data_IF_084464342294
#
_entry.id   IF_084464342294
#
_cell.length_a   1.000
_cell.length_b   1.000
_cell.length_c   1.000
_cell.angle_alpha   90.00
_cell.angle_beta   90.00
_cell.angle_gamma   90.00
#
_symmetry.space_group_name_H-M   'P 1'
#
loop_
_entity.id
_entity.type
_entity.pdbx_description
1 polymer ?
#
# COMPACT_ATOMS: atom_id res chain seq x y z
N UNK A 1 -17.03 12.88 -4.87
CA UNK A 1 -15.98 12.72 -4.84
C UNK A 1 -14.83 13.11 -4.33
N UNK A 2 -14.05 12.61 -3.14
CA UNK A 2 -13.55 12.69 -1.83
C UNK A 2 -12.82 11.56 -0.98
N UNK A 3 -13.37 10.53 -1.03
CA UNK A 3 -12.89 9.51 -0.42
C UNK A 3 -11.44 8.54 -1.20
N UNK A 4 -11.39 8.42 -2.59
CA UNK A 4 -10.32 7.73 -3.19
C UNK A 4 -8.93 8.69 -3.01
N UNK A 5 -9.00 10.18 -2.51
CA UNK A 5 -7.42 10.63 -2.16
C UNK A 5 -7.34 10.30 -0.84
N UNK A 6 -8.15 10.09 0.06
CA UNK A 6 -7.80 9.93 1.22
C UNK A 6 -7.37 8.14 1.41
N UNK A 7 -7.90 7.36 0.54
CA UNK A 7 -7.63 6.06 0.18
C UNK A 7 -5.64 6.01 -0.03
N UNK A 8 -5.65 7.05 -1.26
CA UNK A 8 -4.65 7.13 -1.55
C UNK A 8 -3.55 7.41 -1.07
N UNK A 9 -3.93 8.52 -0.13
CA UNK A 9 -2.37 8.86 1.19
C UNK A 9 -2.85 7.88 1.87
N UNK A 10 -3.23 6.84 2.66
CA UNK A 10 -3.29 5.72 3.56
C UNK A 10 -2.60 4.88 2.84
N UNK A 11 -2.89 4.53 1.82
CA UNK A 11 -1.92 3.40 0.65
C UNK A 11 -0.48 3.87 1.22
N UNK A 12 -0.01 4.97 0.32
CA UNK A 12 1.18 5.95 0.65
C UNK A 12 1.64 5.40 1.52
N UNK A 13 1.16 5.70 3.10
CA UNK A 13 1.59 5.93 4.07
C UNK A 13 2.32 4.68 4.47
N UNK A 14 1.60 3.90 4.19
CA UNK A 14 2.07 1.92 4.55
C UNK A 14 2.95 2.07 3.70
N UNK A 15 3.16 2.37 2.36
CA UNK A 15 4.30 1.64 1.64
C UNK A 15 5.36 2.87 2.00
N UNK A 16 5.44 3.62 2.35
CA UNK A 16 6.35 4.77 2.72
C UNK A 16 6.93 4.32 4.44
N UNK A 17 6.43 3.86 5.29
CA UNK A 17 6.87 3.39 7.04
C UNK A 17 7.41 2.30 7.30
N UNK A 18 7.03 1.33 6.30
CA UNK A 18 6.79 -0.02 6.39
C UNK A 18 7.46 -0.87 5.13
N UNK A 19 7.94 0.09 4.10
CA UNK A 19 8.43 -0.30 2.73
C UNK A 19 8.07 -1.61 1.84
N UNK A 20 6.74 -1.58 2.14
CA UNK A 20 6.30 -3.43 1.44
C UNK A 20 4.82 -2.41 0.95
N UNK A 21 4.61 -3.56 -0.04
CA UNK A 21 3.26 -3.04 -0.81
C UNK A 21 2.04 -3.20 -0.17
N UNK A 22 0.85 -2.63 -0.50
CA UNK A 22 0.02 -2.65 0.56
C UNK A 22 -0.82 -4.16 0.39
N UNK A 23 -0.74 -4.93 -0.47
CA UNK A 23 -1.43 -6.11 -1.04
C UNK A 23 -0.09 -7.57 0.05
N UNK A 24 1.18 -6.98 -0.14
CA UNK A 24 1.96 -7.68 1.04
C UNK A 24 1.29 -7.40 2.06
N UNK A 25 1.11 -6.58 3.00
CA UNK A 25 0.44 -6.34 4.19
C UNK A 25 -0.45 -6.88 5.03
N UNK A 26 -1.47 -6.63 3.16
CA UNK A 26 -2.79 -7.46 3.46
C UNK A 26 -2.65 -8.88 3.66
N UNK A 27 -1.51 -9.55 3.33
CA UNK A 27 -1.69 -11.08 2.79
C UNK A 27 -0.99 -11.34 4.64
N UNK A 28 -0.31 -10.40 4.94
CA UNK A 28 0.69 -11.13 6.37
C UNK A 28 -0.66 -10.94 7.10
N UNK A 29 -1.51 -9.60 7.20
CA UNK A 29 -2.69 -9.68 8.15
C UNK A 29 -4.18 -10.30 7.84
N UNK A 30 -3.93 -11.79 7.42
CA UNK A 30 -5.22 -12.27 7.22
C UNK A 30 -6.75 -11.57 6.31
N UNK A 31 -5.85 -11.10 4.98
CA UNK A 31 -6.80 -10.18 3.91
C UNK A 31 -7.30 -8.82 4.17
N UNK A 32 -6.47 -8.21 5.23
CA UNK A 32 -6.70 -6.82 6.28
C UNK A 32 -7.09 -6.47 6.93
N UNK A 33 -6.70 -7.27 7.86
CA UNK A 33 -7.04 -6.86 9.43
C UNK A 33 -6.30 -6.08 9.97
N UNK A 34 -7.08 -4.80 9.68
CA UNK A 34 -6.11 -3.57 10.35
C UNK A 34 -5.90 -2.94 11.62
N UNK A 35 -6.61 -4.25 12.77
CA UNK A 35 -7.00 -4.03 13.92
C UNK A 35 -5.62 -4.73 14.47
N UNK A 36 -5.26 -6.08 13.94
CA UNK A 36 -4.26 -6.60 14.03
C UNK A 36 -3.04 -5.79 13.37
N UNK A 37 -2.87 -5.22 12.55
CA UNK A 37 -1.62 -4.49 12.16
C UNK A 37 -1.74 -2.83 12.93
N UNK A 38 -2.47 -2.56 13.54
CA UNK A 38 -2.37 -1.46 14.59
C UNK A 38 -1.95 -2.10 15.89
N UNK A 39 -1.97 -3.29 16.08
CA UNK A 39 -1.75 -3.63 17.59
C UNK A 39 -0.64 -4.23 17.36
N UNK A 40 0.11 -4.87 16.20
CA UNK A 40 1.24 -5.34 15.89
C UNK A 40 2.47 -3.97 15.86
N UNK A 41 2.24 -3.14 15.38
CA UNK A 41 2.89 -1.82 15.34
C UNK A 41 2.61 -0.60 16.58
N UNK A 42 1.77 -1.63 17.48
CA UNK A 42 1.63 -0.34 18.83
C UNK A 42 0.91 0.74 18.25
N UNK A 43 -0.09 1.38 17.24
CA UNK A 43 -0.49 1.93 16.86
C UNK A 43 -1.56 2.68 17.95
N UNK A 44 -2.11 3.69 18.36
CA UNK A 44 -3.40 4.38 19.03
C UNK A 44 -4.20 4.02 17.74
N UNK A 45 -5.62 4.42 18.00
CA UNK A 45 -6.56 4.51 17.11
C UNK A 45 -6.25 5.50 16.01
N UNK A 46 -6.55 6.50 16.76
CA UNK A 46 -6.31 7.91 15.95
C UNK A 46 -4.89 7.82 14.97
N UNK A 47 -3.75 7.23 15.32
CA UNK A 47 -2.67 7.04 14.16
C UNK A 47 -3.14 5.76 13.16
N UNK A 48 -3.82 5.20 13.42
CA UNK A 48 -4.46 4.07 12.28
C UNK A 48 -5.20 4.28 11.97
N UNK A 49 -6.30 5.80 12.31
CA UNK A 49 -6.50 6.04 11.10
C UNK A 49 -5.80 7.08 9.63
N UNK A 50 -4.57 6.79 9.81
CA UNK A 50 -3.33 7.34 8.75
C UNK A 50 -3.10 6.30 7.76
N UNK A 51 -3.45 4.95 7.74
CA UNK A 51 -2.79 3.91 7.35
C UNK A 51 -3.89 2.84 6.63
N UNK A 52 -3.64 2.34 5.55
CA UNK A 52 -4.60 1.89 4.52
C UNK A 52 -3.93 0.11 3.97
N UNK A 53 -3.77 -1.36 4.93
CA UNK A 53 -3.24 -1.75 3.92
C UNK A 53 -4.37 -2.99 3.59
N UNK A 54 -5.04 -2.31 2.51
CA UNK A 54 -5.34 -2.69 1.37
C UNK A 54 -5.30 -2.35 -0.07
N UNK A 55 -4.93 -3.54 -1.03
CA UNK A 55 -4.01 -3.82 -1.88
C UNK A 55 -4.25 -2.43 -2.74
N UNK A 56 -3.37 -1.83 -3.94
CA UNK A 56 -3.01 -0.84 -4.58
C UNK A 56 -1.79 0.69 -4.27
N UNK A 57 -1.47 -0.01 -3.01
CA UNK A 57 -0.25 0.80 -2.61
C UNK A 57 1.31 0.10 -3.29
N UNK A 58 1.97 0.40 -3.57
CA UNK A 58 3.30 -0.25 -4.46
C UNK A 58 4.37 0.32 -4.32
N UNK A 59 5.73 0.35 -3.76
CA UNK A 59 7.08 0.55 -3.68
C UNK A 59 7.47 0.50 -5.28
N UNK A 60 8.06 1.97 -6.03
CA UNK A 60 8.93 1.42 -7.26
C UNK A 60 10.32 2.02 -6.15
N UNK A 61 11.34 1.15 -6.79
CA UNK A 61 12.63 1.40 -6.33
C UNK A 61 13.83 0.62 -7.45
N UNK A 62 14.59 1.38 -7.60
CA UNK A 62 15.79 0.95 -8.32
C UNK A 62 16.71 0.78 -8.58
N UNK A 63 17.31 -0.25 -9.45
CA UNK A 63 18.90 -0.61 -9.32
C UNK A 63 19.50 0.42 -8.98
N UNK A 64 20.71 -0.20 -8.10
CA UNK A 64 21.90 0.56 -7.64
C UNK A 64 21.35 2.11 -6.74
N UNK A 65 19.53 2.65 -6.82
CA UNK A 65 19.42 3.61 -5.69
C UNK A 65 18.78 2.99 -4.59
N UNK A 66 19.40 3.50 -3.37
CA UNK A 66 18.94 2.94 -2.01
C UNK A 66 17.26 3.33 -1.97
N UNK A 67 16.63 2.49 -1.63
CA UNK A 67 15.47 2.82 -0.54
C UNK A 67 14.70 2.91 -1.42
N UNK A 68 13.42 3.51 -1.35
CA UNK A 68 11.95 3.92 -2.04
C UNK A 68 11.96 5.30 -3.02
N UNK A 69 12.52 5.14 -4.36
CA UNK A 69 12.19 6.17 -5.08
C UNK A 69 11.35 7.25 -5.39
N UNK A 70 9.63 6.18 -5.46
CA UNK A 70 8.43 6.60 -5.38
C UNK A 70 7.35 5.47 -5.14
N UNK A 71 6.60 6.12 -4.67
CA UNK A 71 5.26 5.34 -4.09
C UNK A 71 4.30 5.27 -5.80
N UNK A 72 3.54 4.02 -5.93
CA UNK A 72 2.16 4.01 -6.86
C UNK A 72 1.26 4.04 -6.51
N UNK A 73 -0.04 4.72 -6.74
CA UNK A 73 -1.24 4.45 -5.82
C UNK A 73 -2.21 4.14 -6.25
N UNK A 74 -3.31 3.60 -6.53
CA UNK A 74 -4.32 2.83 -7.52
C UNK A 74 -5.84 2.90 -6.00
N UNK A 75 -6.76 3.42 -6.64
CA UNK A 75 -7.83 3.54 -5.53
C UNK A 75 -9.35 3.38 -6.23
N UNK A 76 -9.75 2.21 -6.38
CA UNK A 76 -11.46 2.51 -7.12
C UNK A 76 -11.94 1.09 -7.40
N UNK A 77 -10.95 0.16 -7.92
CA UNK A 77 -11.24 -0.76 -8.29
C UNK A 77 -11.25 -2.08 -6.54
N UNK A 78 -11.55 -3.33 -7.29
CA UNK A 78 -11.67 -4.50 -6.22
C UNK A 78 -10.00 -4.41 -5.51
N UNK A 79 -9.64 -4.44 -4.31
CA UNK A 79 -8.25 -4.65 -4.39
C UNK A 79 -7.13 -5.38 -4.66
N UNK A 80 -7.48 -6.55 -5.14
CA UNK A 80 -6.75 -7.48 -5.74
C UNK A 80 -6.34 -6.63 -7.19
N UNK A 81 -7.35 -5.97 -7.48
CA UNK A 81 -7.22 -4.93 -9.43
C UNK A 81 -6.49 -3.97 -9.24
N UNK A 82 -6.71 -3.37 -8.35
CA UNK A 82 -5.95 -1.98 -7.88
C UNK A 82 -4.53 -2.79 -7.62
N UNK A 83 -4.37 -3.39 -7.01
CA UNK A 83 -2.94 -3.88 -6.91
C UNK A 83 -2.16 -4.26 -8.35
N UNK A 84 -3.19 -5.06 -8.75
CA UNK A 84 -2.94 -6.30 -9.73
C UNK A 84 -2.61 -5.46 -11.25
N UNK A 85 -3.04 -4.12 -11.64
CA UNK A 85 -3.02 -3.11 -12.75
C UNK A 85 -1.58 -2.41 -12.43
N UNK A 86 -1.10 -2.16 -11.48
CA UNK A 86 -0.11 -1.69 -11.10
C UNK A 86 1.24 -2.73 -11.39
N UNK A 87 0.96 -3.84 -11.06
CA UNK A 87 2.30 -4.96 -11.09
C UNK A 87 2.23 -5.44 -12.47
N UNK A 88 0.70 -5.63 -13.30
CA UNK A 88 1.14 -5.94 -14.61
C UNK A 88 1.59 -4.86 -15.55
N UNK A 89 1.29 -3.45 -14.97
CA UNK A 89 2.13 -2.42 -16.10
C UNK A 89 3.24 -2.65 -16.10
N UNK A 90 3.86 -2.44 -14.51
CA UNK A 90 5.33 -2.80 -14.15
C UNK A 90 5.80 -3.81 -15.05
N UNK A 91 5.44 -4.83 -14.83
CA UNK A 91 5.78 -6.53 -15.76
C UNK A 91 5.83 -6.05 -17.47
N UNK A 92 4.90 -5.52 -18.13
CA UNK A 92 5.21 -5.59 -19.37
C UNK A 92 5.56 -4.55 -20.06
N UNK A 93 6.55 -3.32 -19.15
CA UNK A 93 7.58 -2.30 -19.58
C UNK A 93 8.64 -2.16 -19.11
N UNK A 94 9.00 -2.87 -18.03
CA UNK A 94 10.11 -2.47 -17.26
C UNK A 94 10.46 -4.10 -16.22
N UNK A 95 9.94 -5.01 -16.35
CA UNK A 95 10.77 -6.02 -16.14
C UNK A 95 11.37 -6.90 -16.90
#
# INVERSE_FOLDING_TARGET
MKDNENWVARKRNVVLRWSGSTWYWNRVFDGGDEDKFRRLFSMSMEESTQYAIHGGGVPIRVEGVAGIVAVVCVSGLKQEEDHGVIVEVINDNWC
#
